data_IF_554142207663
#
_entry.id   IF_554142207663
#
_cell.length_a   1.000
_cell.length_b   1.000
_cell.length_c   1.000
_cell.angle_alpha   90.00
_cell.angle_beta   90.00
_cell.angle_gamma   90.00
#
_symmetry.space_group_name_H-M   'P 1'
#
loop_
_entity.id
_entity.type
_entity.pdbx_description
1 polymer ?
#
# COMPACT_ATOMS: atom_id res chain seq x y z
N UNK A 1 -23.03 -0.18 17.16
CA UNK A 1 -23.30 0.64 15.73
C UNK A 1 -21.86 1.73 15.99
N UNK A 2 -21.61 2.49 17.21
CA UNK A 2 -20.34 3.26 17.43
C UNK A 2 -19.64 2.81 17.25
N UNK A 3 -19.26 1.45 17.40
CA UNK A 3 -17.95 0.51 17.68
C UNK A 3 -17.37 0.08 16.20
N UNK A 4 -18.62 0.40 15.03
CA UNK A 4 -18.74 0.14 13.85
C UNK A 4 -17.80 1.19 12.93
N UNK A 5 -18.71 2.55 13.36
CA UNK A 5 -18.34 3.72 12.74
C UNK A 5 -16.83 4.05 12.90
N UNK A 6 -16.31 3.84 14.64
CA UNK A 6 -14.98 3.94 14.50
C UNK A 6 -13.73 3.32 14.01
N UNK A 7 -14.22 1.87 13.62
CA UNK A 7 -13.35 1.32 12.97
C UNK A 7 -13.15 1.32 11.38
N UNK A 8 -14.56 1.80 11.44
CA UNK A 8 -14.34 2.47 9.46
C UNK A 8 -13.60 3.57 9.95
N UNK A 9 -13.94 4.72 10.70
CA UNK A 9 -13.14 5.86 10.71
C UNK A 9 -11.46 5.15 10.54
N UNK A 10 -10.69 4.86 11.89
CA UNK A 10 -9.72 3.84 11.86
C UNK A 10 -9.28 3.50 10.32
N UNK A 11 -9.95 2.56 9.17
CA UNK A 11 -9.51 2.25 8.45
C UNK A 11 -8.92 3.22 7.27
N UNK A 12 -9.92 4.18 7.68
CA UNK A 12 -10.33 5.36 6.16
C UNK A 12 -8.90 6.14 6.55
N UNK A 13 -8.93 6.26 7.88
CA UNK A 13 -7.79 7.18 8.43
C UNK A 13 -6.18 6.22 8.02
N UNK A 14 -6.46 5.32 8.13
CA UNK A 14 -4.92 4.18 7.78
C UNK A 14 -4.53 3.93 6.26
N UNK A 15 -5.76 3.78 5.75
CA UNK A 15 -5.87 4.00 3.82
C UNK A 15 -4.82 5.46 3.02
N UNK A 16 -5.67 6.44 4.23
CA UNK A 16 -5.16 7.78 3.78
C UNK A 16 -3.65 7.91 3.95
N UNK A 17 -3.32 7.31 5.11
CA UNK A 17 -1.89 7.77 5.48
C UNK A 17 -0.74 6.54 4.40
N UNK A 18 -1.47 5.68 4.29
CA UNK A 18 -0.57 4.71 2.91
C UNK A 18 -1.01 5.11 1.81
N UNK A 19 -1.70 5.54 1.28
CA UNK A 19 -1.78 6.51 0.10
C UNK A 19 -0.90 7.70 -0.36
N UNK A 20 -0.49 8.36 0.81
CA UNK A 20 0.27 9.45 0.78
C UNK A 20 2.06 9.05 1.16
N UNK A 21 2.14 7.57 2.14
CA UNK A 21 3.47 7.42 1.69
C UNK A 21 3.92 6.64 0.58
N UNK A 22 2.67 5.88 0.18
CA UNK A 22 3.07 5.13 -1.42
C UNK A 22 3.03 6.58 -2.66
N UNK A 23 2.79 7.16 -2.51
CA UNK A 23 3.05 8.64 -3.42
C UNK A 23 4.03 9.04 -3.10
N UNK A 24 4.97 9.15 -2.00
CA UNK A 24 6.39 9.59 -1.87
C UNK A 24 7.06 8.88 -2.81
N UNK A 25 7.06 7.43 -2.84
CA UNK A 25 8.03 6.48 -3.57
C UNK A 25 7.39 6.36 -5.20
N UNK A 26 6.14 6.81 -5.67
CA UNK A 26 5.75 6.95 -6.84
C UNK A 26 6.97 8.64 -7.15
N UNK A 27 6.62 9.56 -6.27
CA UNK A 27 7.53 10.80 -6.50
C UNK A 27 8.65 10.19 -6.93
N UNK A 28 9.36 9.69 -6.00
CA UNK A 28 10.94 9.09 -5.79
C UNK A 28 11.44 8.68 -7.19
N UNK A 29 10.62 7.63 -7.36
CA UNK A 29 11.15 6.50 -8.49
C UNK A 29 10.38 7.33 -10.16
N UNK A 30 9.56 7.70 -10.24
CA UNK A 30 9.05 7.99 -11.17
C UNK A 30 7.94 6.72 -11.97
N UNK A 31 7.40 5.98 -11.08
CA UNK A 31 6.77 5.12 -11.39
C UNK A 31 5.39 4.78 -10.60
N UNK A 32 4.48 4.12 -10.73
CA UNK A 32 3.49 3.70 -10.71
C UNK A 32 3.17 2.32 -9.84
N UNK A 33 2.64 2.61 -8.56
CA UNK A 33 3.09 1.21 -7.79
C UNK A 33 1.96 0.36 -7.83
N UNK A 34 1.46 0.25 -8.86
CA UNK A 34 0.60 -1.25 -9.22
C UNK A 34 1.39 -1.38 -10.31
N UNK A 35 2.79 -1.05 -11.13
CA UNK A 35 3.40 -1.33 -11.88
C UNK A 35 4.85 -2.08 -11.39
N UNK A 36 4.84 -0.65 -10.03
CA UNK A 36 6.26 -1.75 -9.40
C UNK A 36 5.76 -2.76 -8.37
N UNK A 37 4.66 -3.10 -7.87
CA UNK A 37 4.28 -4.25 -7.00
C UNK A 37 4.30 -5.70 -8.33
N UNK A 38 3.24 -5.29 -9.54
CA UNK A 38 3.17 -6.30 -10.13
C UNK A 38 4.69 -7.19 -10.90
N UNK A 39 5.67 -5.82 -11.29
CA UNK A 39 6.88 -6.32 -11.78
C UNK A 39 7.77 -6.87 -10.88
N UNK A 40 7.60 -6.07 -9.47
CA UNK A 40 8.76 -7.00 -8.02
C UNK A 40 8.40 -8.17 -7.94
N UNK A 41 7.16 -8.26 -7.84
CA UNK A 41 6.37 -9.62 -7.30
C UNK A 41 6.56 -10.66 -8.14
N UNK A 42 6.90 -10.70 -9.66
CA UNK A 42 7.26 -11.19 -10.81
C UNK A 42 8.61 -11.25 -10.38
N UNK A 43 9.71 -10.62 -10.33
CA UNK A 43 11.21 -10.78 -10.32
C UNK A 43 11.86 -9.94 -11.47
N UNK A 44 10.91 -9.19 -11.72
CA UNK A 44 10.83 -8.77 -13.44
C UNK A 44 11.69 -7.09 -13.29
N UNK A 45 12.00 -6.75 -11.69
CA UNK A 45 12.56 -5.84 -11.74
C UNK A 45 14.40 -6.25 -11.22
N UNK A 46 15.50 -5.67 -11.98
CA UNK A 46 16.57 -6.20 -11.17
C UNK A 46 16.84 -6.11 -9.62
N UNK A 47 17.35 -6.60 -8.93
CA UNK A 47 17.74 -6.43 -7.73
C UNK A 47 18.84 -5.61 -7.82
N UNK A 48 17.81 -4.34 -6.89
CA UNK A 48 18.97 -3.11 -6.51
C UNK A 48 20.33 -3.39 -5.95
N UNK A 49 21.61 -2.72 -6.74
CA UNK A 49 22.72 -3.25 -5.65
C UNK A 49 23.45 -2.58 -5.00
N UNK A 50 22.39 -1.36 -4.70
CA UNK A 50 22.30 -0.32 -3.39
C UNK A 50 21.28 -0.86 -2.30
N UNK A 51 21.80 -1.33 -1.48
CA UNK A 51 21.36 -1.27 0.00
C UNK A 51 19.75 -0.13 0.26
N UNK A 52 19.91 0.82 0.00
CA UNK A 52 19.04 2.17 0.79
C UNK A 52 17.83 1.82 -0.68
N UNK A 53 18.52 1.54 -1.79
CA UNK A 53 17.14 1.43 -3.00
C UNK A 53 16.41 -0.19 -2.77
N UNK A 54 16.46 -0.77 -2.39
CA UNK A 54 17.01 -2.19 -1.89
C UNK A 54 15.92 -1.90 -0.81
N UNK A 55 15.66 -1.28 0.24
CA UNK A 55 15.40 -0.83 1.51
C UNK A 55 14.34 -0.75 0.81
N UNK A 56 14.15 0.67 0.31
CA UNK A 56 13.10 1.05 -0.52
C UNK A 56 12.03 0.59 -1.17
N UNK A 57 12.58 -0.48 -1.93
CA UNK A 57 11.46 -1.20 -2.51
C UNK A 57 10.57 -2.16 -1.53
N UNK A 58 11.44 -2.49 -0.53
CA UNK A 58 11.09 -3.85 0.51
C UNK A 58 9.96 -2.61 1.09
N UNK A 59 10.29 -1.55 1.61
CA UNK A 59 9.03 -0.68 2.49
C UNK A 59 8.04 -0.24 1.65
N UNK A 60 8.32 0.17 0.16
CA UNK A 60 7.31 0.23 -0.74
C UNK A 60 6.37 -0.72 -1.18
N UNK A 61 6.96 -2.10 -1.27
CA UNK A 61 5.90 -3.29 -1.53
C UNK A 61 5.12 -3.36 -0.36
N UNK A 62 6.04 -3.34 0.86
CA UNK A 62 5.24 -3.39 2.13
C UNK A 62 3.61 -2.76 2.48
N UNK A 63 3.80 -1.18 2.45
CA UNK A 63 2.75 0.10 1.98
C UNK A 63 1.59 -0.85 1.49
N UNK A 64 2.19 -1.15 0.02
CA UNK A 64 0.95 -1.29 -0.81
C UNK A 64 0.45 -2.75 -0.90
N UNK A 65 0.72 -3.93 -0.25
CA UNK A 65 0.59 -4.65 0.34
C UNK A 65 -0.56 -4.21 2.03
N UNK A 66 -0.57 -4.10 2.53
CA UNK A 66 -1.40 -3.56 3.38
C UNK A 66 -2.24 -2.49 3.24
N UNK A 67 -1.82 -1.45 2.41
CA UNK A 67 -2.85 -0.87 1.42
C UNK A 67 -4.68 -1.35 1.13
N UNK A 68 -3.71 -3.25 0.06
CA UNK A 68 -4.76 -3.74 -0.36
C UNK A 68 -5.28 -4.47 1.02
N UNK A 69 -4.96 -4.73 2.22
CA UNK A 69 -5.80 -5.42 3.82
C UNK A 69 -6.43 -4.74 4.17
N UNK A 70 -6.06 -3.26 3.71
CA UNK A 70 -7.06 -2.12 4.58
C UNK A 70 -8.20 -1.89 3.87
N UNK A 71 -8.12 -1.83 2.43
CA UNK A 71 -9.03 -1.81 1.30
C UNK A 71 -9.87 -3.26 1.18
N UNK A 72 -9.27 -4.12 1.25
CA UNK A 72 -10.33 -5.16 1.48
C UNK A 72 -11.27 -5.68 2.98
N UNK A 73 -10.55 -4.96 4.09
CA UNK A 73 -11.08 -4.65 5.16
C UNK A 73 -12.64 -3.84 5.26
N UNK A 74 -12.33 -2.70 4.85
CA UNK A 74 -12.99 -1.53 4.53
C UNK A 74 -14.52 -2.06 3.41
N UNK A 75 -13.88 -2.73 2.58
CA UNK A 75 -14.93 -3.02 1.47
C UNK A 75 -15.90 -4.97 1.94
N UNK A 76 -15.51 -5.72 3.35
CA UNK A 76 -15.79 -6.76 3.36
C UNK A 76 -17.04 -5.84 4.51
N UNK A 77 -17.02 -4.32 5.45
CA UNK A 77 -17.34 -3.79 6.36
C UNK A 77 -18.70 -2.71 5.57
N UNK A 78 -18.52 -2.57 4.75
CA UNK A 78 -19.40 -1.58 3.73
C UNK A 78 -20.32 -2.15 2.53
N UNK A 79 -20.26 -3.56 2.42
CA UNK A 79 -20.95 -4.34 1.48
C UNK A 79 -22.40 -4.87 2.54
N UNK A 80 -23.59 -4.06 1.52
CA UNK A 80 -24.89 -4.21 2.46
C UNK A 80 -24.81 -6.18 2.42
N UNK A 81 -25.99 -6.45 3.71
CA UNK A 81 -26.10 -7.71 3.63
C UNK A 81 -27.45 -7.99 3.16
#
# INVERSE_FOLDING_TARGET
MESMLKLVEELVSRRRWLLNEIKKFEEKYGMDSSDFYEKWSKGLLPEPLDPEIHGDFMIWYGLIEELYRVEEELRKRLKPR
#
